data_IF_663202366465
#
_entry.id   IF_663202366465
#
_cell.length_a   1.000
_cell.length_b   1.000
_cell.length_c   1.000
_cell.angle_alpha   90.00
_cell.angle_beta   90.00
_cell.angle_gamma   90.00
#
_symmetry.space_group_name_H-M   'P 1'
#
loop_
_entity.id
_entity.type
_entity.pdbx_description
1 polymer ?
#
# COMPACT_ATOMS: atom_id res chain seq x y z
N UNK A 1 6.86 3.97 -3.28
CA UNK A 1 5.08 3.90 -2.47
C UNK A 1 4.07 4.56 -3.54
N UNK A 2 2.94 4.19 -3.73
CA UNK A 2 2.84 5.40 -4.56
C UNK A 2 2.15 7.06 -3.81
N UNK A 3 1.43 7.84 -4.54
CA UNK A 3 1.31 8.89 -4.18
C UNK A 3 -0.28 9.30 -4.65
N UNK A 4 -1.08 9.97 -3.74
CA UNK A 4 -2.56 9.98 -3.76
C UNK A 4 -2.57 11.54 -3.71
N UNK A 5 -3.58 11.86 -4.81
CA UNK A 5 -4.43 12.96 -4.74
C UNK A 5 -6.04 12.81 -5.00
N UNK A 6 -6.27 13.80 -3.96
CA UNK A 6 -8.04 13.84 -4.19
C UNK A 6 -8.26 15.03 -4.15
N UNK A 7 -8.81 15.55 -4.81
CA UNK A 7 -9.63 16.70 -5.57
C UNK A 7 -11.38 16.43 -5.33
N UNK A 8 -11.66 17.89 -4.46
CA UNK A 8 -12.44 18.20 -4.49
C UNK A 8 -13.60 17.57 -5.65
N UNK A 9 -13.36 18.64 -6.71
CA UNK A 9 -14.13 19.17 -8.18
C UNK A 9 -13.14 17.81 -8.70
N UNK A 10 -13.92 17.41 -10.02
CA UNK A 10 -13.87 16.71 -11.44
C UNK A 10 -12.34 16.99 -12.02
N UNK A 11 -11.66 16.21 -11.64
CA UNK A 11 -10.09 16.44 -12.30
C UNK A 11 -10.07 16.28 -14.03
N UNK A 12 -9.68 17.49 -14.33
CA UNK A 12 -9.19 17.95 -15.62
C UNK A 12 -8.31 16.33 -16.81
N UNK A 13 -8.79 16.39 -17.42
CA UNK A 13 -8.48 15.26 -18.84
C UNK A 13 -6.96 15.51 -18.58
N UNK A 14 -5.72 16.49 -18.29
CA UNK A 14 -4.69 16.51 -18.80
C UNK A 14 -4.11 15.86 -17.01
N UNK A 15 -5.12 16.10 -16.49
CA UNK A 15 -3.91 15.81 -15.03
C UNK A 15 -4.80 14.25 -14.56
N UNK A 16 -5.83 13.53 -15.23
CA UNK A 16 -6.00 12.38 -15.71
C UNK A 16 -4.38 11.59 -16.39
N UNK A 17 -4.52 12.41 -17.48
CA UNK A 17 -3.38 11.82 -18.30
C UNK A 17 -1.86 11.54 -17.47
N UNK A 18 -1.42 12.35 -16.63
CA UNK A 18 -0.46 12.93 -16.32
C UNK A 18 -0.23 11.75 -14.85
N UNK A 19 -1.41 11.35 -14.22
CA UNK A 19 -1.52 10.38 -13.40
C UNK A 19 -1.17 9.18 -14.13
N UNK A 20 -1.64 8.59 -15.05
CA UNK A 20 -1.63 7.54 -16.10
C UNK A 20 -0.15 7.66 -16.44
N UNK A 21 0.40 8.83 -16.79
CA UNK A 21 1.80 8.79 -17.47
C UNK A 21 2.83 8.35 -16.26
N UNK A 22 2.56 8.59 -15.19
CA UNK A 22 3.49 8.32 -13.95
C UNK A 22 4.10 6.91 -13.79
N UNK A 23 3.05 6.14 -14.90
CA UNK A 23 3.11 4.69 -14.60
C UNK A 23 2.73 3.85 -13.28
N UNK A 24 3.11 2.29 -13.19
CA UNK A 24 2.83 1.60 -12.24
C UNK A 24 4.38 1.37 -11.08
N UNK A 25 3.98 1.23 -9.68
CA UNK A 25 4.60 0.42 -8.67
C UNK A 25 4.51 -0.57 -8.56
N UNK A 26 5.11 -1.51 -8.57
CA UNK A 26 5.42 -2.97 -8.16
C UNK A 26 6.47 -3.36 -6.89
N UNK A 27 5.08 -3.90 -6.06
CA UNK A 27 5.18 -4.02 -4.87
C UNK A 27 6.21 -5.38 -4.52
N UNK A 28 6.86 -5.47 -3.56
CA UNK A 28 7.49 -7.07 -3.47
C UNK A 28 6.35 -8.05 -3.01
N UNK A 29 5.06 -8.18 -3.92
CA UNK A 29 4.30 -9.04 -3.74
C UNK A 29 3.73 -9.16 -4.94
N UNK A 30 4.46 -8.99 -5.99
CA UNK A 30 4.44 -8.95 -7.09
C UNK A 30 2.55 -7.73 -7.56
N UNK A 31 2.06 -7.19 -6.82
CA UNK A 31 1.03 -6.56 -7.04
C UNK A 31 1.96 -5.13 -7.75
N UNK A 32 0.69 -4.57 -9.33
CA UNK A 32 0.87 -3.23 -9.22
C UNK A 32 -0.15 -2.29 -8.64
N UNK A 33 0.82 -1.13 -8.18
CA UNK A 33 -0.15 0.01 -8.18
C UNK A 33 0.29 1.08 -8.87
N UNK A 34 -0.75 1.85 -9.70
CA UNK A 34 -0.34 3.49 -9.73
C UNK A 34 0.35 4.21 -9.16
N UNK A 35 1.23 4.63 -9.58
CA UNK A 35 2.43 5.54 -9.03
C UNK A 35 2.00 6.78 -8.30
N UNK A 36 0.63 7.35 -9.36
CA UNK A 36 -0.01 8.65 -9.30
C UNK A 36 -1.21 8.28 -9.23
N UNK A 37 -2.04 8.38 -7.91
CA UNK A 37 -3.72 8.23 -7.96
C UNK A 37 -4.49 9.63 -8.05
N UNK A 38 -5.10 9.79 -8.93
CA UNK A 38 -6.36 11.01 -8.70
C UNK A 38 -7.44 10.48 -8.40
N UNK A 39 -8.28 10.93 -7.35
CA UNK A 39 -9.41 10.38 -6.97
C UNK A 39 -10.11 11.88 -6.13
N UNK A 40 -11.81 11.43 -6.84
CA UNK A 40 -12.62 12.50 -6.23
C UNK A 40 -13.29 12.12 -4.62
N UNK A 41 -13.16 13.30 -4.01
CA UNK A 41 -14.37 13.06 -2.71
C UNK A 41 -15.36 12.51 -2.91
N UNK A 42 -16.08 12.86 -4.00
CA UNK A 42 -17.49 12.46 -4.31
C UNK A 42 -17.51 11.08 -4.64
N UNK A 43 -16.69 10.52 -5.68
CA UNK A 43 -16.31 9.04 -5.64
C UNK A 43 -15.63 8.00 -4.78
N UNK A 44 -15.08 8.97 -3.61
CA UNK A 44 -14.62 8.12 -2.29
C UNK A 44 -15.77 7.86 -1.47
N UNK A 45 -16.57 9.11 -1.46
CA UNK A 45 -17.85 8.78 -0.41
C UNK A 45 -19.07 7.88 -1.35
N UNK A 46 -19.05 8.22 -2.68
CA UNK A 46 -20.15 7.13 -2.86
C UNK A 46 -19.74 5.85 -3.33
N UNK A 47 -18.18 4.96 -3.00
CA UNK A 47 -17.39 4.18 -2.95
C UNK A 47 -17.15 3.55 -4.43
N UNK A 48 -17.70 4.90 -5.09
CA UNK A 48 -17.31 4.08 -6.83
C UNK A 48 -15.61 3.95 -6.81
N UNK A 49 -15.06 4.82 -6.27
CA UNK A 49 -13.47 4.90 -6.24
C UNK A 49 -12.95 4.80 -4.64
N UNK A 50 -11.94 3.93 -4.70
CA UNK A 50 -11.04 3.39 -3.32
C UNK A 50 -9.44 3.84 -4.03
N UNK A 51 -8.93 4.22 -2.59
CA UNK A 51 -7.36 4.54 -2.64
C UNK A 51 -6.80 3.28 -2.61
N UNK A 52 -5.76 2.82 -3.54
CA UNK A 52 -4.96 1.74 -3.74
C UNK A 52 -3.80 1.72 -2.74
N UNK A 53 -3.40 1.34 -1.52
CA UNK A 53 -2.35 1.30 -1.18
C UNK A 53 -1.46 -0.35 -0.75
N UNK A 54 -0.02 -0.27 -1.22
CA UNK A 54 0.42 -1.79 -1.07
C UNK A 54 0.32 -1.86 0.64
N UNK A 55 -0.44 -2.55 0.57
CA UNK A 55 -0.55 -3.62 1.78
C UNK A 55 0.86 -3.50 2.44
N UNK A 56 1.04 -2.73 4.38
CA UNK A 56 2.29 -2.75 4.60
C UNK A 56 2.41 -4.04 5.27
N UNK A 57 3.46 -5.08 4.83
CA UNK A 57 3.20 -6.82 5.08
C UNK A 57 4.51 -6.25 6.24
N UNK A 58 4.18 -6.48 7.56
CA UNK A 58 5.01 -6.51 8.34
C UNK A 58 6.19 -7.94 8.59
N UNK A 59 6.13 -8.97 8.01
CA UNK A 59 6.50 -10.35 7.47
C UNK A 59 7.32 -10.30 6.81
N UNK A 60 7.35 -9.43 6.06
CA UNK A 60 8.77 -9.31 5.17
C UNK A 60 9.90 -8.21 5.59
N UNK A 61 9.96 -7.45 6.44
CA UNK A 61 10.79 -6.48 7.27
C UNK A 61 11.31 -6.75 8.31
N UNK A 62 10.52 -7.61 9.54
CA UNK A 62 11.32 -7.70 10.54
C UNK A 62 11.41 -9.64 10.65
N UNK A 63 13.08 -9.11 10.89
CA UNK A 63 13.27 -10.47 10.78
C UNK A 63 12.97 -11.77 12.24
N UNK A 64 11.87 -12.69 11.84
CA UNK A 64 11.31 -13.40 13.12
C UNK A 64 12.56 -13.73 13.42
N UNK A 65 12.80 -13.99 15.15
CA UNK A 65 13.84 -14.13 16.01
C UNK A 65 13.60 -15.82 15.91
N UNK A 66 14.28 -17.01 15.76
CA UNK A 66 14.31 -18.26 15.78
C UNK A 66 14.13 -18.67 17.21
N UNK A 67 12.75 -19.10 17.02
CA UNK A 67 11.67 -20.04 17.96
C UNK A 67 13.40 -21.12 18.63
N UNK A 68 13.47 -20.77 20.46
CA UNK A 68 14.06 -21.34 21.05
C UNK A 68 13.50 -23.05 20.86
N UNK A 69 14.45 -23.96 20.41
CA UNK A 69 14.06 -25.50 20.63
C UNK A 69 13.60 -25.55 22.27
N UNK A 70 13.03 -26.58 22.90
CA UNK A 70 12.31 -26.37 24.12
C UNK A 70 13.50 -27.27 24.64
N UNK A 71 13.93 -26.36 25.55
CA UNK A 71 15.50 -27.15 26.57
C UNK A 71 14.45 -26.92 27.70
N UNK A 72 14.82 -28.50 28.67
CA UNK A 72 14.19 -28.33 30.17
C UNK A 72 14.81 -27.09 30.97
N UNK A 73 13.68 -26.76 30.92
CA UNK A 73 14.38 -25.44 32.41
C UNK A 73 14.60 -26.49 33.58
N UNK A 74 15.83 -26.44 33.96
CA UNK A 74 16.30 -26.66 35.35
C UNK A 74 15.68 -25.76 36.21
N UNK A 75 15.42 -26.30 37.56
CA UNK A 75 14.89 -25.72 38.84
C UNK A 75 16.08 -25.33 38.94
N UNK A 76 16.29 -23.87 39.35
CA UNK A 76 16.44 -22.92 39.90
C UNK A 76 16.88 -23.40 41.70
N UNK A 77 18.14 -23.47 42.12
CA UNK A 77 18.91 -23.51 43.45
C UNK A 77 19.15 -22.70 44.25
#
# INVERSE_FOLDING_TARGET
>A
MPALFISLEQPAAAMVKDAASAGFYESPNGKKYARLQLLTIEALLDGTQRAEHPDYEPDLNFKKAKAEAAGEQQPLI
#
